data_IF_774167380677
#
_entry.id   IF_774167380677
#
_cell.length_a   1.000
_cell.length_b   1.000
_cell.length_c   1.000
_cell.angle_alpha   90.00
_cell.angle_beta   90.00
_cell.angle_gamma   90.00
#
_symmetry.space_group_name_H-M   'P 1'
#
loop_
_entity.id
_entity.type
_entity.pdbx_description
1 polymer ?
#
# COMPACT_ATOMS: atom_id res chain seq x y z
N UNK A 1 70.92 -20.94 -35.48
CA UNK A 1 70.34 -21.47 -34.26
C UNK A 1 69.23 -20.25 -33.61
N UNK A 2 68.10 -19.80 -33.63
CA UNK A 2 67.61 -18.95 -33.06
C UNK A 2 66.07 -19.60 -31.67
N UNK A 3 66.57 -19.72 -30.97
CA UNK A 3 65.75 -19.66 -29.87
C UNK A 3 64.45 -19.05 -29.69
N UNK A 4 63.49 -18.92 -30.01
CA UNK A 4 62.17 -17.47 -29.48
C UNK A 4 61.75 -18.07 -28.48
N UNK A 5 61.59 -17.54 -27.18
CA UNK A 5 61.28 -17.54 -26.08
C UNK A 5 60.01 -17.32 -26.27
N UNK A 6 58.66 -17.95 -26.29
CA UNK A 6 57.42 -17.49 -25.93
C UNK A 6 57.38 -16.94 -25.12
N UNK A 7 56.79 -15.67 -24.36
CA UNK A 7 56.26 -15.18 -23.55
C UNK A 7 54.53 -14.95 -23.20
N UNK A 8 53.77 -16.07 -22.97
CA UNK A 8 52.57 -16.32 -22.66
C UNK A 8 51.58 -15.13 -21.42
N UNK A 9 51.47 -14.51 -21.98
CA UNK A 9 50.30 -13.50 -21.00
C UNK A 9 49.25 -14.15 -20.90
N UNK A 10 49.00 -14.31 -19.35
CA UNK A 10 48.01 -15.29 -18.83
C UNK A 10 47.21 -14.05 -18.55
N UNK A 11 46.18 -13.58 -19.47
CA UNK A 11 44.59 -12.98 -18.98
C UNK A 11 43.91 -13.54 -18.44
N UNK A 12 44.67 -13.18 -17.09
CA UNK A 12 43.29 -14.17 -16.30
C UNK A 12 41.94 -13.20 -16.12
N UNK A 13 41.36 -13.89 -16.67
CA UNK A 13 39.30 -13.33 -16.25
C UNK A 13 39.33 -13.22 -15.08
N UNK A 14 39.28 -12.53 -14.42
CA UNK A 14 38.44 -12.06 -12.74
C UNK A 14 36.96 -11.94 -13.03
N UNK A 15 36.43 -13.12 -13.34
CA UNK A 15 34.69 -13.20 -13.23
C UNK A 15 34.42 -12.39 -11.76
N UNK A 16 34.30 -11.63 -12.03
CA UNK A 16 33.95 -11.19 -10.79
C UNK A 16 32.04 -11.28 -11.18
N UNK A 17 32.13 -12.63 -10.36
CA UNK A 17 30.48 -13.05 -10.26
C UNK A 17 29.20 -12.10 -9.21
N UNK A 18 29.45 -10.86 -10.06
CA UNK A 18 28.49 -9.96 -9.05
C UNK A 18 27.02 -10.93 -9.20
N UNK A 19 26.41 -11.56 -8.02
CA UNK A 19 25.43 -11.54 -8.29
C UNK A 19 24.29 -10.48 -8.77
N UNK A 20 23.86 -10.89 -9.84
CA UNK A 20 22.66 -9.84 -10.64
C UNK A 20 21.91 -10.20 -10.11
N UNK A 21 21.46 -8.95 -9.09
CA UNK A 21 20.17 -8.10 -8.53
C UNK A 21 18.97 -9.07 -9.93
N UNK A 22 18.44 -10.14 -9.48
CA UNK A 22 17.52 -10.71 -10.12
C UNK A 22 16.22 -9.58 -10.06
N UNK A 23 15.91 -8.97 -11.29
CA UNK A 23 14.59 -8.36 -11.29
C UNK A 23 13.37 -8.70 -10.55
N UNK A 24 12.18 -8.32 -10.49
CA UNK A 24 10.88 -8.79 -10.27
C UNK A 24 10.42 -9.59 -10.66
N UNK A 25 9.71 -10.56 -11.14
CA UNK A 25 8.72 -11.32 -11.95
C UNK A 25 7.70 -11.01 -11.41
N UNK A 26 7.00 -10.54 -12.74
CA UNK A 26 5.50 -10.29 -12.56
C UNK A 26 4.03 -11.18 -12.67
N UNK A 27 3.72 -11.76 -11.91
CA UNK A 27 2.48 -12.61 -12.35
C UNK A 27 1.28 -12.20 -12.91
N UNK A 28 0.97 -13.08 -14.02
CA UNK A 28 -0.41 -12.61 -14.45
C UNK A 28 -1.57 -11.65 -14.16
N UNK A 29 -1.94 -10.36 -14.35
CA UNK A 29 -2.93 -9.49 -13.83
C UNK A 29 -4.24 -10.29 -14.32
N UNK A 30 -4.81 -10.46 -13.52
CA UNK A 30 -6.16 -11.04 -13.68
C UNK A 30 -7.25 -9.83 -13.33
N UNK A 31 -7.19 -8.74 -13.53
CA UNK A 31 -8.24 -7.51 -13.27
C UNK A 31 -7.94 -6.59 -14.36
N UNK A 32 -9.02 -7.01 -15.21
CA UNK A 32 -9.25 -6.57 -16.27
C UNK A 32 -9.17 -5.29 -16.63
N UNK A 33 -8.96 -4.64 -18.12
CA UNK A 33 -8.57 -3.21 -17.72
C UNK A 33 -7.38 -2.59 -16.40
N UNK A 34 -6.67 -3.59 -16.28
CA UNK A 34 -5.50 -2.82 -15.47
C UNK A 34 -4.04 -3.97 -15.61
N UNK A 35 -3.02 -2.79 -15.92
CA UNK A 35 -2.04 -3.41 -16.80
C UNK A 35 -1.01 -3.32 -14.95
N UNK A 36 -0.17 -4.51 -15.15
CA UNK A 36 1.44 -4.71 -14.04
C UNK A 36 2.52 -4.68 -15.25
N UNK A 37 3.52 -4.02 -15.10
CA UNK A 37 4.69 -3.82 -15.50
C UNK A 37 5.69 -4.28 -14.54
N UNK A 38 6.93 -5.06 -15.00
CA UNK A 38 8.19 -5.00 -13.72
C UNK A 38 9.30 -4.28 -14.56
N UNK A 39 11.10 -4.70 -14.13
CA UNK A 39 11.59 -3.75 -14.72
C UNK A 39 12.09 -4.52 -15.84
N UNK A 40 11.80 -5.85 -16.21
CA UNK A 40 12.27 -6.49 -17.22
C UNK A 40 11.22 -6.29 -18.44
N UNK A 41 10.21 -4.96 -18.45
CA UNK A 41 9.31 -5.23 -19.26
C UNK A 41 9.80 -3.28 -19.92
N UNK A 42 10.00 -3.15 -21.04
CA UNK A 42 10.23 -2.16 -22.15
C UNK A 42 9.36 -0.87 -21.62
N UNK A 43 8.72 -0.90 -21.10
CA UNK A 43 7.80 0.50 -21.14
C UNK A 43 8.15 0.80 -19.19
N UNK A 44 8.84 -0.32 -18.40
CA UNK A 44 8.58 0.09 -17.07
C UNK A 44 9.46 1.56 -16.98
N UNK A 45 10.19 1.37 -17.28
CA UNK A 45 11.62 2.74 -16.90
C UNK A 45 11.05 3.70 -17.67
N UNK A 46 9.75 4.29 -18.92
CA UNK A 46 9.46 5.30 -19.09
C UNK A 46 8.42 5.49 -18.58
N UNK A 47 7.51 4.87 -18.00
CA UNK A 47 6.26 4.83 -17.25
C UNK A 47 6.69 5.30 -15.91
N UNK A 48 7.54 4.87 -14.97
CA UNK A 48 8.68 4.85 -14.22
C UNK A 48 9.14 6.86 -14.06
N UNK A 49 9.53 7.30 -15.19
CA UNK A 49 9.62 8.57 -15.71
C UNK A 49 8.95 9.36 -15.63
N UNK A 50 7.58 8.85 -16.34
CA UNK A 50 6.02 9.89 -16.44
C UNK A 50 5.84 9.85 -14.75
N UNK A 51 5.51 9.05 -14.15
CA UNK A 51 4.71 9.22 -12.65
C UNK A 51 5.99 9.98 -11.90
N UNK A 52 7.17 9.90 -11.64
CA UNK A 52 8.26 9.76 -10.45
C UNK A 52 9.03 11.24 -11.15
N UNK A 53 9.34 11.35 -12.17
CA UNK A 53 9.92 12.71 -13.16
C UNK A 53 11.88 11.62 -13.53
N UNK A 54 12.32 12.54 -13.97
CA UNK A 54 13.67 11.21 -14.43
C UNK A 54 14.69 11.84 -13.41
N UNK A 55 14.49 12.66 -12.94
CA UNK A 55 15.33 13.44 -11.38
C UNK A 55 14.86 12.58 -10.12
N UNK A 56 15.64 11.22 -9.73
CA UNK A 56 14.99 11.17 -8.42
C UNK A 56 16.39 10.47 -7.31
N UNK A 57 15.89 10.50 -6.09
CA UNK A 57 17.01 10.42 -5.35
C UNK A 57 17.88 8.59 -5.55
N UNK A 58 18.70 8.79 -5.17
CA UNK A 58 19.63 7.37 -4.96
C UNK A 58 19.23 6.07 -4.15
N UNK A 59 18.06 6.43 -3.25
CA UNK A 59 17.35 5.56 -2.34
C UNK A 59 16.43 4.91 -3.38
N UNK A 60 15.68 6.15 -3.88
CA UNK A 60 14.78 5.58 -4.61
C UNK A 60 14.47 4.94 -5.79
N UNK A 61 16.32 4.78 -6.51
CA UNK A 61 16.44 3.89 -7.40
C UNK A 61 17.34 2.85 -7.49
N UNK A 62 17.53 2.77 -5.91
CA UNK A 62 17.49 1.23 -5.70
C UNK A 62 16.95 0.58 -5.71
N UNK A 63 15.61 0.80 -5.47
CA UNK A 63 13.91 0.27 -5.56
C UNK A 63 13.88 -0.20 -6.40
N UNK A 64 13.76 0.75 -7.38
CA UNK A 64 13.03 0.39 -8.89
C UNK A 64 13.09 -1.05 -9.62
N UNK A 65 13.85 -1.80 -9.05
CA UNK A 65 14.26 -3.19 -10.43
C UNK A 65 12.99 -4.14 -9.17
N UNK A 66 12.94 -3.72 -7.94
CA UNK A 66 12.20 -4.63 -7.31
C UNK A 66 10.56 -4.22 -7.74
N UNK A 67 10.54 -2.94 -8.13
CA UNK A 67 8.93 -2.34 -8.87
C UNK A 67 8.26 -2.87 -9.52
N UNK A 68 6.68 -2.60 -9.48
CA UNK A 68 5.98 -2.42 -10.80
C UNK A 68 5.55 -1.28 -10.79
N UNK A 69 4.59 -1.06 -11.97
CA UNK A 69 3.90 0.16 -12.59
C UNK A 69 2.68 -0.87 -12.99
N UNK A 70 1.97 -0.18 -12.44
CA UNK A 70 -0.07 -0.50 -12.85
C UNK A 70 -0.54 0.82 -13.39
N UNK A 71 -0.88 0.45 -14.72
CA UNK A 71 -1.82 1.36 -15.04
C UNK A 71 -3.19 0.97 -15.38
N UNK A 72 -3.84 1.75 -15.05
CA UNK A 72 -5.42 1.76 -15.16
C UNK A 72 -5.78 1.99 -16.66
N UNK A 73 -6.45 0.75 -17.53
CA UNK A 73 -6.88 1.23 -19.15
C UNK A 73 -8.31 0.54 -18.72
N UNK A 74 -8.88 1.24 -17.92
CA UNK A 74 -10.70 0.96 -17.45
C UNK A 74 -11.06 2.54 -17.57
N UNK A 75 -12.37 2.63 -18.08
CA UNK A 75 -12.85 3.89 -18.12
C UNK A 75 -13.16 4.27 -16.34
N UNK A 76 -12.95 4.05 -15.54
CA UNK A 76 -13.22 4.24 -14.09
C UNK A 76 -11.79 4.12 -13.51
N UNK A 77 -12.38 5.66 -12.87
CA UNK A 77 -11.00 5.44 -11.39
C UNK A 77 -10.49 4.56 -10.49
N UNK A 78 -9.08 4.19 -10.47
CA UNK A 78 -8.86 3.12 -8.78
C UNK A 78 -8.82 3.90 -7.92
N UNK A 79 -9.49 3.69 -6.77
CA UNK A 79 -10.12 3.96 -5.43
C UNK A 79 -9.03 3.47 -4.52
N UNK A 80 -8.38 2.07 -4.37
CA UNK A 80 -7.88 1.77 -3.56
C UNK A 80 -6.66 0.36 -4.60
N UNK A 81 -5.11 0.27 -4.10
CA UNK A 81 -4.88 -0.76 -4.78
C UNK A 81 -4.01 -1.77 -3.99
N UNK A 82 -3.78 -3.09 -3.91
CA UNK A 82 -3.44 -3.91 -3.11
C UNK A 82 -2.32 -5.00 -3.90
N UNK A 83 -1.07 -4.52 -3.53
CA UNK A 83 0.33 -5.72 -4.78
C UNK A 83 0.85 -6.18 -3.46
N UNK A 84 1.17 -7.66 -3.79
CA UNK A 84 1.76 -8.39 -2.96
C UNK A 84 2.81 -8.96 -3.01
N UNK A 85 4.06 -8.74 -2.42
CA UNK A 85 5.33 -9.71 -2.78
C UNK A 85 5.74 -10.82 -1.89
N UNK A 86 6.27 -11.61 -2.94
CA UNK A 86 6.78 -12.55 -2.16
C UNK A 86 8.35 -13.07 -2.35
N UNK A 87 8.81 -12.90 -1.51
CA UNK A 87 10.75 -13.04 -1.58
C UNK A 87 10.79 -14.23 -0.84
N UNK A 88 11.69 -15.04 -2.40
CA UNK A 88 12.31 -16.06 -1.59
C UNK A 88 13.61 -16.03 -1.59
N UNK A 89 14.35 -16.52 -0.43
CA UNK A 89 15.51 -16.38 0.02
C UNK A 89 16.98 -17.51 -0.95
N UNK A 90 17.97 -17.01 -1.14
CA UNK A 90 18.85 -18.39 -1.62
C UNK A 90 18.43 -19.50 -1.21
N UNK A 91 17.87 -19.85 -0.02
CA UNK A 91 17.97 -21.48 0.70
C UNK A 91 16.25 -22.10 0.38
N UNK A 92 15.76 -21.44 -0.67
CA UNK A 92 14.64 -21.84 -1.23
C UNK A 92 13.02 -21.27 -0.23
N UNK A 93 13.42 -20.90 1.12
CA UNK A 93 12.15 -20.19 2.06
C UNK A 93 12.08 -18.68 1.46
N UNK A 94 10.35 -18.75 1.43
CA UNK A 94 9.64 -17.63 1.02
C UNK A 94 9.66 -16.95 2.50
N UNK A 95 9.56 -15.56 2.43
CA UNK A 95 9.88 -14.58 3.30
C UNK A 95 8.43 -14.08 3.40
N UNK A 96 7.71 -13.87 4.87
CA UNK A 96 6.31 -13.29 4.89
C UNK A 96 6.20 -12.44 4.14
N UNK A 97 5.06 -12.41 3.43
CA UNK A 97 4.45 -11.86 2.54
C UNK A 97 4.49 -10.36 3.20
N UNK A 98 4.98 -9.57 1.74
CA UNK A 98 4.08 -8.46 2.09
C UNK A 98 3.08 -7.91 1.74
N UNK A 99 2.71 -6.57 1.96
CA UNK A 99 1.91 -6.01 0.92
C UNK A 99 1.92 -5.02 0.78
N UNK A 100 2.21 -4.17 -0.15
CA UNK A 100 1.70 -2.81 -0.34
C UNK A 100 0.53 -2.42 -0.72
N UNK A 101 -0.08 -1.19 0.07
CA UNK A 101 -1.81 -1.16 -0.20
C UNK A 101 -1.55 0.81 -0.03
N UNK A 102 -2.38 1.18 -0.86
CA UNK A 102 -3.08 2.18 -0.85
C UNK A 102 -4.71 2.74 -0.68
N UNK A 103 -5.01 3.65 -0.63
CA UNK A 103 -6.86 3.94 -0.72
C UNK A 103 -6.68 5.38 -0.64
N UNK A 104 -7.22 5.82 -1.59
CA UNK A 104 -7.19 6.90 -2.30
C UNK A 104 -8.50 7.53 -1.77
N UNK A 105 -8.78 8.45 -0.79
CA UNK A 105 -9.91 9.43 -0.35
C UNK A 105 -10.93 9.90 -1.30
N UNK A 106 -10.06 10.55 -1.55
CA UNK A 106 -10.21 12.36 -2.12
C UNK A 106 -10.21 11.56 -3.68
N UNK A 107 -11.12 11.82 -4.57
CA UNK A 107 -11.24 12.08 -5.97
C UNK A 107 -10.02 12.02 -6.94
N UNK A 108 -9.81 13.03 -6.51
CA UNK A 108 -8.49 13.73 -7.33
C UNK A 108 -6.88 13.08 -7.28
N UNK A 109 -6.90 12.08 -5.93
CA UNK A 109 -5.74 11.32 -6.21
C UNK A 109 -6.25 10.28 -6.19
N UNK A 110 -7.06 9.21 -6.57
CA UNK A 110 -7.14 8.61 -7.54
C UNK A 110 -6.51 8.40 -8.66
N UNK A 111 -6.33 6.98 -9.05
CA UNK A 111 -5.45 6.87 -10.28
C UNK A 111 -7.21 6.64 -11.46
N UNK A 112 -6.89 8.27 -12.10
CA UNK A 112 -7.48 8.43 -13.29
C UNK A 112 -7.43 7.12 -14.35
N UNK A 113 -8.62 6.95 -15.88
CA UNK A 113 -8.24 6.45 -16.53
C UNK A 113 -6.86 6.83 -17.55
N UNK A 114 -6.11 5.94 -18.00
CA UNK A 114 -5.09 6.01 -18.44
C UNK A 114 -3.84 6.32 -18.09
N UNK A 115 -3.79 6.49 -16.51
CA UNK A 115 -2.93 7.08 -15.76
C UNK A 115 -2.04 5.82 -14.60
N UNK A 116 -0.83 5.73 -14.17
CA UNK A 116 0.00 5.22 -13.76
C UNK A 116 -0.01 5.41 -12.50
N UNK A 117 0.32 4.55 -11.71
CA UNK A 117 1.32 4.40 -10.10
C UNK A 117 2.71 3.34 -10.24
N UNK A 118 3.91 3.89 -9.86
CA UNK A 118 5.07 2.79 -9.45
C UNK A 118 4.26 2.72 -7.66
N UNK A 119 4.49 0.71 -7.94
CA UNK A 119 4.55 0.52 -6.70
C UNK A 119 5.64 -0.38 -6.39
N UNK A 120 6.02 0.03 -5.35
CA UNK A 120 7.29 -0.57 -4.33
C UNK A 120 7.36 -0.93 -3.53
N UNK A 121 7.78 -2.45 -2.99
CA UNK A 121 7.54 -3.23 -1.34
C UNK A 121 7.40 -2.18 -0.29
N UNK A 122 7.74 -1.00 -0.22
CA UNK A 122 7.92 -0.17 0.25
C UNK A 122 6.47 0.94 0.37
N UNK A 123 6.24 1.08 -0.70
CA UNK A 123 5.50 2.58 -1.13
C UNK A 123 4.79 2.49 -2.11
N UNK A 124 3.19 2.83 -2.53
CA UNK A 124 2.84 3.01 -3.63
C UNK A 124 2.37 4.71 -4.18
N UNK A 125 3.61 5.07 -5.13
CA UNK A 125 3.81 6.40 -5.58
C UNK A 125 2.91 6.97 -6.73
N UNK A 126 2.41 7.74 -6.87
CA UNK A 126 2.02 8.38 -7.99
C UNK A 126 1.74 9.85 -8.41
N UNK A 127 1.30 10.50 -9.68
CA UNK A 127 1.75 11.98 -10.19
C UNK A 127 0.95 13.00 -9.11
N UNK A 128 -0.09 12.30 -8.47
CA UNK A 128 -0.76 13.77 -7.68
C UNK A 128 0.08 13.99 -6.50
N UNK A 129 0.45 15.48 -6.56
CA UNK A 129 1.20 15.97 -4.87
C UNK A 129 0.39 15.54 -3.80
N UNK A 130 0.85 14.51 -2.94
CA UNK A 130 -0.09 14.53 -2.12
C UNK A 130 0.00 15.54 -0.79
N UNK A 131 -1.65 16.25 -0.61
CA UNK A 131 -1.41 17.37 0.32
C UNK A 131 -0.59 17.33 1.53
N UNK A 132 0.31 17.70 2.15
CA UNK A 132 1.34 18.04 3.15
C UNK A 132 0.56 17.59 4.68
N UNK A 133 -0.81 17.49 4.43
CA UNK A 133 -1.79 16.83 6.04
C UNK A 133 -1.41 15.51 5.63
N UNK A 134 -1.33 14.42 4.86
CA UNK A 134 -1.72 13.25 4.83
C UNK A 134 -0.32 12.32 4.38
N UNK A 135 0.96 13.28 4.86
CA UNK A 135 1.97 12.76 4.50
C UNK A 135 2.21 11.64 5.73
N UNK A 136 1.98 10.15 5.80
CA UNK A 136 2.45 9.64 6.09
C UNK A 136 3.64 8.35 5.73
N UNK A 137 3.48 9.26 4.12
CA UNK A 137 5.22 8.78 3.73
C UNK A 137 5.85 9.89 3.45
N UNK A 138 7.19 10.00 3.98
CA UNK A 138 7.93 11.13 3.53
C UNK A 138 7.87 11.71 2.26
N UNK A 139 8.50 12.97 1.84
CA UNK A 139 8.29 13.38 0.89
C UNK A 139 8.72 13.38 -0.21
N UNK A 140 7.86 13.51 -1.97
CA UNK A 140 8.23 12.60 -2.85
C UNK A 140 10.00 12.67 -2.77
N UNK A 141 10.61 11.94 -3.06
CA UNK A 141 12.29 11.55 -3.34
C UNK A 141 12.47 10.94 -1.59
N UNK A 142 11.92 10.62 -0.50
CA UNK A 142 12.16 9.96 0.53
C UNK A 142 11.50 8.61 0.78
N UNK A 143 11.75 7.95 0.63
CA UNK A 143 11.33 6.61 0.94
C UNK A 143 11.27 6.28 2.88
N UNK A 144 10.54 5.53 3.46
CA UNK A 144 10.38 5.23 5.09
C UNK A 144 11.84 4.52 4.97
N UNK A 145 12.61 4.51 5.65
CA UNK A 145 13.99 4.02 5.59
C UNK A 145 14.04 2.87 6.53
N UNK A 146 12.63 1.83 6.55
CA UNK A 146 12.65 0.79 7.13
C UNK A 146 11.93 -0.57 6.24
N UNK A 147 13.15 0.03 4.83
CA UNK A 147 12.59 -1.23 4.17
C UNK A 147 13.96 -2.74 3.96
N UNK A 148 13.23 -3.56 4.29
CA UNK A 148 14.29 -4.87 3.95
C UNK A 148 15.14 -4.86 2.88
N UNK A 149 15.59 -3.87 1.88
CA UNK A 149 15.92 -3.58 0.59
C UNK A 149 17.39 -4.68 0.31
N UNK A 150 18.22 -5.28 1.49
CA UNK A 150 19.51 -5.92 1.30
C UNK A 150 18.78 -7.61 1.46
N UNK A 151 17.18 -7.28 1.51
CA UNK A 151 16.64 -8.58 1.21
C UNK A 151 16.10 -8.93 -0.18
N UNK A 152 15.57 -7.72 -1.09
CA UNK A 152 15.29 -7.92 -1.97
C UNK A 152 16.51 -8.17 -2.98
N UNK A 153 17.78 -7.69 -2.51
CA UNK A 153 19.23 -7.56 -3.35
C UNK A 153 19.80 -8.99 -3.10
N UNK A 154 19.49 -9.36 -2.25
CA UNK A 154 19.98 -10.73 -1.65
C UNK A 154 18.63 -11.96 -2.12
N UNK A 155 17.63 -11.60 -2.90
CA UNK A 155 16.74 -12.35 -2.95
C UNK A 155 16.95 -13.74 -4.20
N UNK A 156 16.94 -14.65 -4.00
CA UNK A 156 16.65 -15.63 -5.01
C UNK A 156 15.32 -15.65 -6.69
N UNK A 157 14.40 -14.60 -5.43
CA UNK A 157 13.30 -15.13 -6.23
C UNK A 157 12.91 -13.69 -5.65
N UNK A 158 11.62 -12.36 -6.06
CA UNK A 158 11.11 -12.01 -5.94
C UNK A 158 9.96 -11.75 -7.19
N UNK A 159 8.97 -11.94 -6.24
CA UNK A 159 7.40 -12.01 -6.82
C UNK A 159 6.40 -11.34 -6.85
N UNK A 160 5.68 -10.23 -7.73
CA UNK A 160 4.56 -9.34 -7.62
C UNK A 160 3.78 -9.33 -8.19
N UNK A 161 2.50 -9.45 -6.95
CA UNK A 161 1.14 -10.17 -8.14
C UNK A 161 0.08 -8.93 -7.32
N UNK A 162 -0.50 -8.30 -8.44
CA UNK A 162 -1.99 -7.21 -7.71
C UNK A 162 -3.09 -8.09 -7.72
N UNK A 163 -2.80 -7.67 -6.32
CA UNK A 163 -4.12 -8.85 -5.08
C UNK A 163 -5.24 -8.44 -5.14
N UNK A 164 -5.36 -6.83 -5.55
CA UNK A 164 -6.58 -6.23 -5.77
C UNK A 164 -6.42 -4.67 -6.11
N UNK A 165 -7.99 -4.56 -6.81
CA UNK A 165 -7.91 -2.89 -7.09
C UNK A 165 -9.53 -2.70 -6.60
N UNK A 166 -9.47 -1.43 -6.20
CA UNK A 166 -10.86 -1.07 -5.76
C UNK A 166 -11.43 0.10 -6.53
N UNK A 167 -12.39 0.03 -7.35
CA UNK A 167 -12.84 1.66 -8.61
C UNK A 167 -13.79 2.34 -7.44
N UNK A 168 -13.47 3.42 -8.42
CA UNK A 168 -14.14 4.63 -7.54
C UNK A 168 -15.93 4.37 -7.35
N UNK A 169 -16.05 3.52 -8.01
CA UNK A 169 -17.67 2.87 -7.86
C UNK A 169 -17.98 2.16 -6.66
N UNK A 170 -16.77 1.86 -6.09
CA UNK A 170 -16.80 0.75 -4.61
C UNK A 170 -16.35 -1.09 -5.30
N UNK A 171 -16.61 -1.05 -6.31
CA UNK A 171 -16.11 -2.29 -7.12
C UNK A 171 -14.49 -2.67 -6.24
N UNK A 172 -14.52 -3.76 -5.74
CA UNK A 172 -13.20 -4.25 -5.45
C UNK A 172 -13.02 -5.66 -7.11
N UNK A 173 -12.00 -5.99 -7.06
CA UNK A 173 -11.87 -6.61 -8.27
C UNK A 173 -10.38 -7.22 -8.18
N UNK A 174 -10.12 -8.41 -7.75
CA UNK A 174 -8.94 -8.99 -7.43
C UNK A 174 -9.19 -10.61 -6.74
N UNK A 175 -7.96 -11.34 -6.28
CA UNK A 175 -7.85 -12.40 -5.85
C UNK A 175 -7.90 -12.62 -3.97
N UNK A 176 -7.24 -11.53 -3.63
CA UNK A 176 -7.65 -11.27 -2.37
C UNK A 176 -6.69 -12.16 -1.70
N UNK A 177 -5.55 -12.42 -1.70
CA UNK A 177 -4.73 -13.21 -0.80
C UNK A 177 -4.46 -12.97 0.18
N UNK A 178 -4.80 -11.99 0.02
CA UNK A 178 -4.11 -11.26 1.23
C UNK A 178 -5.10 -10.86 2.70
N UNK A 179 -6.45 -10.93 1.82
CA UNK A 179 -7.32 -10.11 2.89
C UNK A 179 -7.64 -8.61 2.82
N UNK A 180 -7.34 -8.02 2.00
CA UNK A 180 -6.85 -6.51 2.16
C UNK A 180 -8.16 -6.21 1.57
N UNK A 181 -9.34 -6.17 1.07
CA UNK A 181 -10.34 -6.15 0.81
C UNK A 181 -11.63 -6.54 2.01
N UNK A 182 -11.15 -7.39 2.92
CA UNK A 182 -12.01 -7.54 4.31
C UNK A 182 -11.19 -6.53 5.32
N UNK A 183 -10.10 -6.31 5.14
CA UNK A 183 -9.50 -5.14 6.03
C UNK A 183 -10.18 -3.83 5.55
N UNK A 184 -10.06 -3.30 3.86
CA UNK A 184 -10.86 -2.15 3.51
C UNK A 184 -12.19 -1.68 4.16
N UNK A 185 -12.92 -3.26 3.86
CA UNK A 185 -14.80 -3.10 4.09
C UNK A 185 -14.79 -2.52 6.08
N UNK A 186 -13.98 -3.49 6.68
CA UNK A 186 -13.37 -2.67 8.25
C UNK A 186 -13.22 -1.63 8.82
N UNK A 187 -12.20 -1.00 7.70
CA UNK A 187 -12.01 0.36 8.09
C UNK A 187 -12.65 1.10 7.75
N UNK A 188 -13.49 1.40 6.46
CA UNK A 188 -14.21 2.31 5.90
C UNK A 188 -15.88 2.05 6.47
N UNK A 189 -16.67 1.23 6.87
CA UNK A 189 -17.90 0.36 7.45
C UNK A 189 -17.64 0.84 8.84
N UNK A 190 -16.88 -0.11 9.67
CA UNK A 190 -16.85 0.03 11.03
C UNK A 190 -16.76 1.58 11.64
N UNK A 191 -16.11 2.72 11.43
CA UNK A 191 -15.62 3.98 11.71
C UNK A 191 -17.38 4.28 11.92
N UNK A 192 -17.80 4.45 10.46
CA UNK A 192 -19.08 4.85 10.50
C UNK A 192 -20.11 4.50 11.34
N UNK A 193 -20.13 2.91 11.74
CA UNK A 193 -21.07 2.58 11.88
C UNK A 193 -21.53 3.02 14.20
N UNK A 194 -19.97 2.72 14.41
CA UNK A 194 -19.73 3.14 15.80
C UNK A 194 -19.79 4.84 15.85
N UNK A 195 -19.73 5.64 14.88
CA UNK A 195 -20.04 6.35 15.04
C UNK A 195 -21.29 7.15 15.09
N UNK A 196 -21.82 6.87 13.84
CA UNK A 196 -23.66 6.74 14.12
C UNK A 196 -24.12 5.82 15.06
N UNK A 197 -23.76 4.91 15.72
CA UNK A 197 -24.33 4.71 17.25
C UNK A 197 -24.03 5.58 18.19
N UNK A 198 -22.83 6.37 18.35
CA UNK A 198 -22.54 7.57 19.21
C UNK A 198 -23.95 8.69 19.22
N UNK A 199 -23.71 9.32 17.84
CA UNK A 199 -25.02 10.64 17.59
C UNK A 199 -26.37 9.35 17.43
N UNK A 200 -26.59 8.22 17.21
CA UNK A 200 -28.29 7.77 17.84
C UNK A 200 -27.94 7.62 19.29
N UNK A 201 -27.31 7.69 19.76
CA UNK A 201 -27.53 7.40 21.34
C UNK A 201 -27.91 9.05 22.11
N UNK A 202 -26.66 10.05 21.30
CA UNK A 202 -26.98 11.23 21.92
C UNK A 202 -28.37 11.72 21.25
N UNK A 203 -28.92 11.94 19.75
CA UNK A 203 -30.41 12.07 19.22
C UNK A 203 -31.33 11.26 20.35
N UNK A 204 -31.21 10.64 21.38
CA UNK A 204 -32.52 9.69 22.10
C UNK A 204 -31.97 10.30 23.54
N UNK A 205 -31.58 11.35 23.99
CA UNK A 205 -31.13 12.23 25.40
C UNK A 205 -30.71 10.87 25.75
N UNK A 206 -29.70 9.98 25.38
CA UNK A 206 -28.61 9.37 26.30
C UNK A 206 -27.89 10.32 26.68
N UNK A 207 -27.49 9.94 28.62
CA UNK A 207 -26.16 11.04 29.43
C UNK A 207 -24.97 10.64 28.65
N UNK A 208 -23.96 11.24 28.62
CA UNK A 208 -22.67 11.33 28.34
C UNK A 208 -22.15 10.42 28.62
N UNK A 209 -22.49 9.61 30.25
CA UNK A 209 -21.71 8.91 30.50
C UNK A 209 -22.07 7.44 30.28
N UNK A 210 -23.05 7.15 29.83
CA UNK A 210 -23.77 6.34 29.22
C UNK A 210 -22.78 5.79 28.02
N UNK A 211 -22.82 7.20 27.04
CA UNK A 211 -21.92 6.71 25.67
C UNK A 211 -20.51 6.67 25.94
N UNK A 212 -20.20 7.40 26.96
CA UNK A 212 -18.19 7.31 27.46
C UNK A 212 -18.36 5.62 28.01
N UNK A 213 -19.12 5.08 28.72
CA UNK A 213 -18.95 3.47 29.02
C UNK A 213 -19.09 2.53 28.07
N UNK A 214 -20.13 2.84 26.90
CA UNK A 214 -20.52 2.14 25.38
C UNK A 214 -19.00 1.86 24.68
N UNK A 215 -17.91 3.09 24.79
CA UNK A 215 -16.97 3.25 24.01
C UNK A 215 -16.10 2.74 24.95
N UNK A 216 -15.72 2.63 26.46
CA UNK A 216 -15.12 2.16 27.03
C UNK A 216 -15.21 0.63 26.82
N UNK A 217 -15.86 0.04 26.69
CA UNK A 217 -16.46 -1.69 27.20
C UNK A 217 -16.41 -2.09 25.20
N UNK A 218 -16.00 -0.94 24.32
CA UNK A 218 -15.85 -1.41 22.82
C UNK A 218 -14.30 -0.93 22.54
N UNK A 219 -14.08 -0.31 23.06
CA UNK A 219 -11.86 -0.53 23.20
C UNK A 219 -11.14 -1.00 23.92
N UNK A 220 -12.54 -2.26 24.35
CA UNK A 220 -11.74 -3.08 25.39
C UNK A 220 -11.39 -4.52 24.51
N UNK A 221 -12.34 -4.82 23.46
CA UNK A 221 -12.34 -6.12 22.69
C UNK A 221 -11.21 -6.47 21.79
N UNK A 222 -10.77 -7.27 22.52
CA UNK A 222 -9.26 -8.57 22.44
C UNK A 222 -9.81 -9.44 21.91
N UNK A 223 -9.80 -9.42 20.32
CA UNK A 223 -10.06 -10.84 19.39
C UNK A 223 -9.32 -10.62 18.46
N UNK A 224 -8.83 -11.57 17.67
CA UNK A 224 -8.35 -11.94 16.32
C UNK A 224 -9.34 -11.55 15.10
N UNK A 225 -10.27 -10.98 15.30
CA UNK A 225 -11.27 -10.68 14.08
C UNK A 225 -10.97 -9.23 14.03
N UNK A 226 -10.49 -8.72 12.63
CA UNK A 226 -10.67 -7.68 12.22
C UNK A 226 -11.60 -6.53 12.59
N UNK A 227 -13.09 -6.79 12.24
CA UNK A 227 -13.79 -5.48 12.72
C UNK A 227 -13.90 -5.28 14.58
N UNK A 228 -13.62 -6.08 14.84
CA UNK A 228 -13.45 -6.14 16.60
C UNK A 228 -12.14 -5.06 17.00
N UNK A 229 -11.03 -5.67 16.01
CA UNK A 229 -9.65 -4.29 15.92
C UNK A 229 -10.32 -3.20 15.59
N UNK A 230 -11.06 -2.93 14.16
CA UNK A 230 -11.43 -1.51 14.17
C UNK A 230 -12.28 -1.12 15.22
N UNK A 231 -13.29 -1.73 15.54
CA UNK A 231 -13.87 -1.11 16.86
C UNK A 231 -13.37 -1.23 17.80
N UNK A 232 -12.34 -1.75 18.36
CA UNK A 232 -11.95 -1.02 19.80
C UNK A 232 -10.89 0.24 19.35
N UNK A 233 -10.28 0.64 18.23
CA UNK A 233 -9.54 1.53 17.76
C UNK A 233 -9.96 3.15 17.27
N UNK A 234 -11.57 2.39 17.25
CA UNK A 234 -12.35 3.74 16.57
C UNK A 234 -12.96 4.12 17.99
N UNK A 235 -13.31 3.00 18.81
CA UNK A 235 -14.13 3.13 20.12
C UNK A 235 -12.94 4.35 21.22
N UNK A 236 -11.97 3.51 20.89
CA UNK A 236 -11.01 4.58 21.77
C UNK A 236 -10.41 5.86 21.35
N UNK A 237 -10.30 5.80 20.05
CA UNK A 237 -10.21 7.36 19.25
C UNK A 237 -11.38 8.14 19.84
N UNK A 238 -12.72 7.73 19.62
CA UNK A 238 -13.66 8.94 19.98
C UNK A 238 -13.56 9.03 21.73
N UNK A 239 -13.59 8.17 22.32
CA UNK A 239 -13.50 8.23 23.93
C UNK A 239 -11.85 9.15 23.89
N UNK A 240 -10.88 9.06 23.83
CA UNK A 240 -10.07 9.91 23.42
C UNK A 240 -10.24 11.44 23.47
N UNK A 241 -10.90 11.89 22.54
CA UNK A 241 -11.30 12.54 22.03
C UNK A 241 -12.56 13.29 22.78
N UNK A 242 -13.57 12.44 23.42
CA UNK A 242 -14.70 13.16 24.27
C UNK A 242 -13.32 13.75 25.88
N UNK A 243 -12.01 12.52 26.45
CA UNK A 243 -11.54 13.02 27.57
C UNK A 243 -10.56 14.49 27.37
N UNK A 244 -10.57 14.85 25.89
CA UNK A 244 -9.49 16.18 25.71
C UNK A 244 -10.42 17.02 25.30
N UNK A 245 -11.73 17.33 24.45
CA UNK A 245 -12.44 18.27 24.35
C UNK A 245 -14.01 18.09 24.94
N UNK A 246 -14.28 17.27 25.31
CA UNK A 246 -15.13 17.09 26.26
C UNK A 246 -16.40 16.55 25.05
N UNK A 247 -17.79 16.22 25.31
CA UNK A 247 -19.03 15.85 24.56
C UNK A 247 -18.98 16.68 23.22
N UNK A 248 -18.85 18.06 23.22
CA UNK A 248 -18.75 18.53 21.68
C UNK A 248 -18.26 18.16 20.77
N UNK A 249 -16.52 18.20 20.96
CA UNK A 249 -15.72 17.78 20.36
C UNK A 249 -16.46 16.00 19.79
N UNK A 250 -16.29 15.13 20.88
CA UNK A 250 -16.90 13.82 20.36
C UNK A 250 -17.74 13.38 19.25
N UNK A 251 -18.81 14.59 19.62
CA UNK A 251 -20.21 14.38 18.50
C UNK A 251 -19.71 15.06 17.06
N UNK A 252 -18.99 16.15 17.08
CA UNK A 252 -17.86 16.60 15.77
C UNK A 252 -17.60 15.67 15.18
N UNK A 253 -16.36 15.42 15.52
CA UNK A 253 -15.34 14.09 15.28
C UNK A 253 -16.32 13.04 14.88
N UNK A 254 -17.55 12.10 15.68
CA UNK A 254 -18.79 11.43 15.14
C UNK A 254 -19.27 11.56 14.20
N UNK A 255 -19.84 12.72 13.59
CA UNK A 255 -20.09 13.08 12.84
C UNK A 255 -19.20 13.24 11.50
N UNK A 256 -17.81 13.83 11.50
CA UNK A 256 -17.12 13.41 10.84
C UNK A 256 -16.83 12.28 10.12
N UNK A 257 -17.02 11.07 11.22
CA UNK A 257 -16.58 9.88 10.62
C UNK A 257 -17.98 8.90 10.18
N UNK A 258 -19.31 9.33 10.04
CA UNK A 258 -20.37 9.43 10.11
C UNK A 258 -20.71 9.61 8.70
N UNK A 259 -19.84 10.46 8.22
CA UNK A 259 -19.99 11.28 7.07
C UNK A 259 -18.66 10.46 6.22
N UNK A 260 -17.63 9.67 6.73
CA UNK A 260 -16.39 9.28 6.16
C UNK A 260 -16.21 8.84 4.40
N UNK A 261 -15.83 9.14 3.97
CA UNK A 261 -15.22 8.63 2.92
C UNK A 261 -16.41 7.78 2.15
N UNK A 262 -16.79 8.56 1.21
CA UNK A 262 -18.40 7.77 0.42
C UNK A 262 -18.32 6.16 -0.35
N UNK A 263 -17.24 5.61 -0.02
CA UNK A 263 -16.96 4.83 -1.17
C UNK A 263 -17.55 3.80 -0.47
N UNK A 264 -18.56 3.45 -0.81
CA UNK A 264 -19.23 1.40 -0.30
C UNK A 264 -18.50 0.82 -1.40
N UNK A 265 -17.94 0.00 -0.40
CA UNK A 265 -16.70 -1.10 -0.86
C UNK A 265 -18.02 -2.62 -1.44
N UNK A 266 -17.75 -2.94 -2.39
CA UNK A 266 -18.63 -4.60 -2.71
C UNK A 266 -18.04 -4.99 -3.28
N UNK A 267 -18.13 -6.46 -3.50
CA UNK A 267 -17.14 -7.67 -4.76
C UNK A 267 -18.57 -7.79 -5.82
#
# INVERSE_FOLDING_TARGET
MVSRFGCGVLFGFLLCAGSLAQDVTVAPCGVAGVTVAGASSAEYFETVDEVLGATRSPSLNAWLPYGVTLTNRTSQHIAAIAVRWVVTNHRGQASPVTVTHSMFDQPRLQVAPGKSVVALPVALLGTAPLPRQFQLTPPPGVLPVQGHLAEFQGARKVQATLDGVVFASGQFVGPDNAKEFEELVAETTVPAHIASTVLAMNASGEAIGTVAAWLEANSKLQTGDRNAQVTARTAKLLLDDYKRGGEALLYEVAQGYAQGPGIKLYR
#
